data_IF_389647538547
#
_entry.id   IF_389647538547
#
_cell.length_a   1.000
_cell.length_b   1.000
_cell.length_c   1.000
_cell.angle_alpha   90.00
_cell.angle_beta   90.00
_cell.angle_gamma   90.00
#
_symmetry.space_group_name_H-M   'P 1'
#
loop_
_entity.id
_entity.type
_entity.pdbx_description
1 polymer ?
#
# COMPACT_ATOMS: atom_id res chain seq x y z
N UNK A 1 8.61 -6.82 -11.11
CA UNK A 1 7.37 -7.48 -10.26
C UNK A 1 6.94 -9.02 -10.44
N UNK A 2 8.31 -9.93 -11.59
CA UNK A 2 7.98 -11.42 -11.40
C UNK A 2 8.47 -12.17 -10.79
N UNK A 3 9.51 -11.87 -9.56
CA UNK A 3 10.24 -12.77 -7.80
C UNK A 3 9.65 -12.77 -7.33
N UNK A 4 8.39 -11.48 -6.77
CA UNK A 4 7.44 -11.47 -5.63
C UNK A 4 6.91 -12.17 -5.26
N UNK A 5 6.35 -13.81 -5.85
CA UNK A 5 5.59 -14.83 -6.37
C UNK A 5 6.17 -16.10 -6.15
N UNK A 6 7.03 -16.45 -5.73
CA UNK A 6 7.59 -18.08 -6.06
C UNK A 6 7.04 -18.72 -4.39
N UNK A 7 6.85 -17.76 -3.30
CA UNK A 7 6.63 -18.22 -1.76
C UNK A 7 4.96 -17.73 -1.66
N UNK A 8 4.52 -16.89 -2.07
CA UNK A 8 2.72 -16.16 -1.80
C UNK A 8 2.72 -18.01 -2.11
N UNK A 9 2.41 -18.11 -3.38
CA UNK A 9 2.43 -19.48 -3.92
C UNK A 9 1.98 -20.69 -2.91
N UNK A 10 3.12 -21.05 -2.78
CA UNK A 10 3.96 -22.41 -2.01
C UNK A 10 2.86 -22.54 -0.97
N UNK A 11 2.71 -21.79 0.45
CA UNK A 11 2.70 -21.77 1.52
C UNK A 11 0.93 -21.83 1.84
N UNK A 12 0.39 -21.44 0.96
CA UNK A 12 -1.20 -21.72 1.25
C UNK A 12 -1.95 -22.98 0.50
N UNK A 13 -0.87 -23.92 0.22
CA UNK A 13 -1.18 -25.25 -0.21
C UNK A 13 -0.82 -26.41 0.70
N UNK A 14 -0.82 -25.91 2.38
CA UNK A 14 0.33 -26.56 3.32
C UNK A 14 -1.44 -25.83 4.62
N UNK A 15 -1.90 -25.46 4.27
CA UNK A 15 -3.02 -25.05 5.37
C UNK A 15 -4.13 -25.96 5.46
N UNK A 16 -4.25 -26.82 4.48
CA UNK A 16 -5.39 -27.65 4.54
C UNK A 16 -5.04 -29.21 5.15
N UNK A 17 -5.59 -29.65 6.53
CA UNK A 17 -5.46 -30.85 7.16
C UNK A 17 -4.02 -30.98 7.85
N UNK A 18 -4.16 -31.79 9.04
CA UNK A 18 -4.33 -32.96 9.46
C UNK A 18 -5.36 -33.54 10.84
N UNK A 19 -5.96 -34.56 10.23
CA UNK A 19 -6.71 -35.16 11.33
C UNK A 19 -7.33 -35.11 12.68
N UNK A 20 -8.87 -35.42 12.78
CA UNK A 20 -9.33 -35.02 14.14
C UNK A 20 -8.78 -36.39 15.30
N UNK A 21 -8.38 -36.21 16.14
CA UNK A 21 -8.32 -36.87 17.37
C UNK A 21 -8.87 -35.94 18.46
N UNK A 22 -9.99 -36.44 18.90
CA UNK A 22 -10.84 -36.11 19.86
C UNK A 22 -9.69 -36.27 21.37
N UNK A 23 -9.92 -35.28 22.25
CA UNK A 23 -9.50 -35.05 23.34
C UNK A 23 -11.03 -34.11 24.41
N UNK A 24 -10.62 -35.07 25.77
CA UNK A 24 -12.08 -34.60 26.40
C UNK A 24 -11.92 -33.09 27.13
N UNK A 25 -13.49 -32.93 27.59
CA UNK A 25 -13.72 -31.94 28.00
C UNK A 25 -13.60 -31.99 29.66
N UNK A 26 -13.19 -30.72 30.60
CA UNK A 26 -13.46 -30.67 31.75
C UNK A 26 -13.15 -28.97 32.47
N UNK A 27 -13.65 -28.79 33.59
CA UNK A 27 -14.88 -27.63 33.49
C UNK A 27 -14.57 -26.43 33.97
N UNK A 28 -15.86 -25.46 33.56
CA UNK A 28 -16.30 -24.05 34.14
C UNK A 28 -16.32 -24.17 35.32
N UNK A 29 -15.75 -22.57 35.91
CA UNK A 29 -15.92 -22.42 37.15
C UNK A 29 -15.65 -20.72 37.26
N UNK A 30 -17.05 -20.39 37.80
CA UNK A 30 -17.62 -19.02 38.22
C UNK A 30 -17.26 -18.82 39.65
N UNK A 31 -16.80 -17.49 39.83
CA UNK A 31 -17.93 -17.24 40.89
C UNK A 31 -18.50 -15.50 40.65
N UNK A 32 -19.94 -15.58 41.26
CA UNK A 32 -20.32 -14.45 41.47
C UNK A 32 -20.21 -13.68 43.13
N UNK A 33 -20.16 -12.37 42.98
CA UNK A 33 -20.93 -11.63 44.48
C UNK A 33 -20.40 -10.08 44.04
N UNK A 34 -20.90 -9.16 44.34
CA UNK A 34 -22.40 -8.75 44.68
C UNK A 34 -21.68 -7.07 45.79
N UNK A 35 -22.86 -6.22 46.30
CA UNK A 35 -23.41 -5.42 46.65
C UNK A 35 -22.83 -4.08 45.99
N UNK A 36 -24.03 -3.65 44.75
CA UNK A 36 -25.23 -2.18 45.75
C UNK A 36 -24.55 -1.16 47.01
N UNK A 37 -24.64 0.08 45.87
CA UNK A 37 -25.25 1.29 46.33
C UNK A 37 -26.31 2.18 45.99
N UNK A 38 -27.03 2.27 46.76
CA UNK A 38 -28.14 3.80 46.29
C UNK A 38 -27.67 4.84 46.26
N UNK A 39 -28.31 5.42 44.75
CA UNK A 39 -28.39 7.11 45.14
C UNK A 39 -29.40 7.17 44.92
N UNK A 40 -30.35 8.13 46.00
CA UNK A 40 -31.81 9.11 45.09
C UNK A 40 -31.73 9.61 44.58
N UNK A 41 -32.74 9.88 43.33
CA UNK A 41 -33.24 11.32 42.88
C UNK A 41 -35.25 10.75 42.48
N UNK A 42 -36.02 10.85 43.51
CA UNK A 42 -36.53 12.55 43.01
C UNK A 42 -37.67 11.81 41.71
N UNK A 43 -39.23 11.59 42.48
CA UNK A 43 -40.20 11.83 41.71
C UNK A 43 -40.95 13.06 40.78
N UNK A 44 -41.40 12.59 39.54
CA UNK A 44 -41.82 13.45 39.16
C UNK A 44 -43.08 12.93 38.03
N UNK A 45 -44.61 13.33 38.71
CA UNK A 45 -46.18 12.39 37.86
C UNK A 45 -46.47 13.58 37.34
N UNK A 46 -46.62 13.45 35.96
CA UNK A 46 -47.89 14.19 35.38
C UNK A 46 -48.52 13.19 34.01
N UNK A 47 -49.63 13.04 34.39
CA UNK A 47 -50.40 12.36 33.31
C UNK A 47 -51.10 12.89 32.26
N UNK A 48 -51.24 12.05 31.14
CA UNK A 48 -52.69 11.63 30.74
C UNK A 48 -53.37 12.87 29.50
N UNK A 49 -53.87 12.47 28.57
CA UNK A 49 -55.15 12.76 27.87
C UNK A 49 -54.82 12.64 26.57
N UNK A 50 -55.38 11.39 25.83
CA UNK A 50 -55.84 11.54 24.28
C UNK A 50 -57.56 11.89 24.00
N UNK A 51 -57.54 12.23 22.53
CA UNK A 51 -59.08 12.53 21.94
C UNK A 51 -58.83 12.15 20.58
N UNK A 52 -59.33 11.15 19.92
CA UNK A 52 -60.68 10.75 19.26
C UNK A 52 -61.19 12.13 18.60
N UNK A 53 -62.14 11.76 17.67
CA UNK A 53 -62.22 10.67 16.61
C UNK A 53 -63.30 11.40 15.12
N UNK A 54 -63.15 10.31 14.61
CA UNK A 54 -64.29 10.09 13.48
C UNK A 54 -64.18 11.41 12.11
N UNK A 55 -63.91 10.46 10.78
CA UNK A 55 -64.83 9.99 10.08
C UNK A 55 -65.32 10.79 8.85
N UNK A 56 -65.73 10.02 7.37
CA UNK A 56 -65.72 9.13 6.62
C UNK A 56 -65.81 9.50 4.76
N UNK A 57 -65.29 8.41 4.48
CA UNK A 57 -65.51 8.83 2.94
C UNK A 57 -65.53 7.30 2.05
N UNK A 58 -66.32 6.53 1.61
CA UNK A 58 -66.37 5.20 0.88
C UNK A 58 -66.17 5.92 -0.33
N UNK A 59 -65.32 6.14 -1.47
CA UNK A 59 -65.74 4.92 -3.22
C UNK A 59 -65.15 4.00 -3.33
N UNK A 60 -65.89 3.35 -4.24
CA UNK A 60 -64.99 1.87 -4.97
C UNK A 60 -64.39 2.65 -6.61
N UNK A 61 -63.32 1.18 -6.82
CA UNK A 61 -63.20 0.68 -7.87
C UNK A 61 -62.40 2.03 -8.78
N UNK A 62 -60.54 1.46 -8.57
CA UNK A 62 -59.73 1.58 -10.10
C UNK A 62 -58.62 0.69 -9.93
N UNK A 63 -59.11 -0.65 -10.57
CA UNK A 63 -58.17 -1.74 -10.48
C UNK A 63 -57.17 -1.56 -12.14
N UNK A 64 -56.07 -0.94 -11.77
CA UNK A 64 -54.81 -0.37 -12.66
C UNK A 64 -53.76 -0.77 -12.45
N UNK A 65 -53.19 -1.84 -12.64
CA UNK A 65 -52.05 -2.69 -12.48
C UNK A 65 -50.64 -1.50 -12.87
N UNK A 66 -50.20 -0.96 -11.76
CA UNK A 66 -48.80 -0.21 -11.36
C UNK A 66 -47.74 -1.74 -11.40
N UNK A 67 -47.70 -2.12 -12.02
CA UNK A 67 -46.40 -2.57 -12.30
C UNK A 67 -45.13 -1.90 -11.31
N UNK A 68 -44.70 -1.83 -10.15
CA UNK A 68 -43.66 -1.60 -9.56
C UNK A 68 -42.63 -2.32 -10.11
N UNK A 69 -41.76 -1.10 -10.45
CA UNK A 69 -39.90 -1.92 -10.85
C UNK A 69 -39.73 -2.55 -9.87
N UNK A 70 -39.30 -3.72 -10.71
CA UNK A 70 -38.89 -5.29 -9.46
C UNK A 70 -37.99 -4.39 -8.26
N UNK A 71 -38.67 -5.26 -7.18
CA UNK A 71 -37.91 -5.92 -6.04
C UNK A 71 -36.19 -6.01 -7.00
N UNK A 72 -35.04 -5.38 -6.34
CA UNK A 72 -34.04 -5.19 -6.48
C UNK A 72 -33.33 -6.93 -6.15
N UNK A 73 -33.20 -7.73 -7.02
CA UNK A 73 -32.69 -9.13 -6.58
C UNK A 73 -31.39 -8.41 -5.71
N UNK A 74 -31.86 -9.85 -4.57
CA UNK A 74 -30.51 -9.48 -3.56
C UNK A 74 -29.23 -9.62 -3.80
N UNK A 75 -28.49 -8.84 -3.67
CA UNK A 75 -27.17 -9.14 -4.06
C UNK A 75 -26.91 -10.09 -3.94
N UNK A 76 -26.38 -11.31 -4.85
CA UNK A 76 -26.20 -12.70 -4.43
C UNK A 76 -25.23 -12.52 -3.84
N UNK A 77 -24.94 -12.71 -2.69
CA UNK A 77 -23.90 -12.59 -1.74
C UNK A 77 -23.11 -13.54 -2.20
N UNK A 78 -21.89 -12.50 -2.30
CA UNK A 78 -20.66 -13.27 -2.73
C UNK A 78 -20.22 -14.46 -1.99
N UNK A 79 -19.68 -15.62 -2.49
CA UNK A 79 -19.36 -16.32 -2.12
C UNK A 79 -17.68 -16.81 -1.07
N UNK A 80 -17.81 -15.47 -0.79
CA UNK A 80 -16.21 -15.53 -0.02
C UNK A 80 -16.53 -14.49 1.44
N UNK A 81 -18.12 -13.98 0.99
CA UNK A 81 -18.51 -12.96 2.28
C UNK A 81 -19.70 -13.98 3.00
N UNK A 82 -20.00 -15.16 2.93
CA UNK A 82 -21.32 -15.91 3.16
C UNK A 82 -20.67 -17.09 3.50
N UNK A 83 -21.17 -17.77 5.41
CA UNK A 83 -20.88 -18.85 6.08
C UNK A 83 -19.67 -18.72 6.92
N UNK A 84 -19.20 -20.07 7.18
CA UNK A 84 -18.38 -19.87 7.89
C UNK A 84 -16.76 -19.82 7.52
N UNK A 85 -15.29 -19.66 8.10
CA UNK A 85 -14.26 -19.58 7.39
C UNK A 85 -13.75 -19.90 6.41
N UNK A 86 -14.31 -21.87 6.80
CA UNK A 86 -13.85 -22.52 5.58
C UNK A 86 -14.57 -22.20 4.35
N UNK A 87 -15.95 -22.03 4.29
CA UNK A 87 -16.69 -21.94 3.51
C UNK A 87 -16.71 -20.79 2.34
N UNK A 88 -15.62 -19.30 3.16
CA UNK A 88 -15.76 -18.34 2.88
C UNK A 88 -14.14 -18.33 2.36
N UNK A 89 -13.30 -19.11 2.66
CA UNK A 89 -12.02 -19.86 1.80
C UNK A 89 -11.70 -20.03 0.95
N UNK A 90 -13.17 -21.63 0.51
CA UNK A 90 -13.63 -21.82 -0.71
C UNK A 90 -13.93 -20.90 -1.73
N UNK A 91 -14.83 -19.99 -1.53
CA UNK A 91 -15.59 -19.07 -1.70
C UNK A 91 -14.85 -18.11 -2.68
N UNK A 92 -13.24 -17.66 -2.33
CA UNK A 92 -12.24 -17.14 -3.37
C UNK A 92 -11.73 -18.54 -4.58
N UNK A 93 -12.35 -19.67 -4.18
CA UNK A 93 -11.08 -20.84 -5.07
C UNK A 93 -12.38 -21.31 -6.27
N UNK A 94 -11.73 -21.30 -7.70
CA UNK A 94 -12.47 -22.26 -8.45
C UNK A 94 -12.81 -23.71 -8.09
N UNK A 95 -13.62 -24.64 -8.72
CA UNK A 95 -14.08 -26.47 -8.23
C UNK A 95 -12.97 -26.67 -8.06
N UNK A 96 -11.07 -26.38 -8.63
CA UNK A 96 -10.22 -27.30 -8.71
C UNK A 96 -9.50 -26.87 -7.23
N UNK A 97 -10.33 -26.48 -6.29
CA UNK A 97 -10.13 -25.83 -4.90
C UNK A 97 -8.35 -25.50 -4.69
N UNK A 98 -7.75 -24.35 -6.17
CA UNK A 98 -6.40 -24.37 -6.02
C UNK A 98 -6.52 -22.81 -7.16
N UNK A 99 -7.02 -22.99 -7.93
CA UNK A 99 -7.14 -21.40 -8.89
C UNK A 99 -7.65 -20.57 -7.91
N UNK A 100 -7.71 -19.26 -7.90
CA UNK A 100 -8.44 -18.26 -7.34
C UNK A 100 -9.12 -18.08 -8.75
N UNK A 101 -11.11 -17.79 -8.02
CA UNK A 101 -11.61 -17.10 -8.68
C UNK A 101 -11.12 -16.08 -9.72
N UNK A 102 -11.42 -15.80 -10.54
CA UNK A 102 -11.26 -14.61 -11.35
C UNK A 102 -11.36 -14.31 -12.99
N UNK A 103 -11.61 -13.10 -13.61
CA UNK A 103 -12.17 -12.44 -14.16
C UNK A 103 -11.37 -12.87 -16.07
N UNK A 104 -9.95 -13.01 -15.80
CA UNK A 104 -9.29 -13.50 -17.22
C UNK A 104 -9.19 -14.89 -17.69
N UNK A 105 -10.02 -15.67 -16.57
CA UNK A 105 -10.84 -17.33 -17.77
C UNK A 105 -9.62 -18.11 -17.16
N UNK A 106 -8.79 -17.96 -16.39
CA UNK A 106 -8.02 -19.08 -16.02
C UNK A 106 -8.21 -19.88 -15.11
N UNK A 107 -8.20 -21.32 -15.77
CA UNK A 107 -8.74 -22.40 -15.43
C UNK A 107 -7.69 -23.08 -14.24
N UNK A 108 -6.49 -22.84 -14.50
CA UNK A 108 -4.90 -23.44 -13.57
C UNK A 108 -4.60 -22.12 -12.61
N UNK A 109 -3.72 -22.14 -11.68
CA UNK A 109 -2.65 -21.96 -11.24
C UNK A 109 -1.46 -20.95 -11.77
N UNK A 110 -1.20 -21.31 -13.16
CA UNK A 110 0.01 -20.80 -13.70
C UNK A 110 -0.91 -20.62 -14.48
N UNK A 111 -1.98 -20.52 -15.40
CA UNK A 111 -2.22 -19.39 -16.12
C UNK A 111 -2.79 -18.21 -15.54
N UNK A 112 -3.12 -18.23 -14.41
CA UNK A 112 -4.02 -17.55 -13.74
C UNK A 112 -2.37 -16.33 -13.28
N UNK A 113 -1.46 -17.03 -13.20
CA UNK A 113 -0.30 -16.41 -12.89
C UNK A 113 -0.11 -15.47 -13.99
N UNK A 114 0.13 -15.96 -15.68
CA UNK A 114 0.30 -15.41 -16.51
C UNK A 114 -0.38 -14.50 -16.83
N UNK A 115 -1.85 -14.44 -16.80
CA UNK A 115 -2.92 -13.38 -17.44
C UNK A 115 -2.96 -12.13 -16.04
N UNK A 116 -2.75 -12.44 -14.98
CA UNK A 116 -2.75 -11.68 -13.70
C UNK A 116 -1.44 -10.47 -13.88
N UNK A 117 -0.60 -11.34 -14.25
CA UNK A 117 1.14 -10.51 -14.20
C UNK A 117 0.59 -9.41 -15.51
N UNK A 118 0.24 -9.62 -16.51
CA UNK A 118 0.29 -9.10 -17.68
C UNK A 118 -1.02 -7.76 -17.39
N UNK A 119 -1.87 -8.06 -17.00
CA UNK A 119 -3.16 -7.47 -16.68
C UNK A 119 -2.75 -6.23 -15.20
N UNK A 120 -2.00 -6.77 -14.20
CA UNK A 120 -2.03 -5.87 -13.16
C UNK A 120 -0.79 -4.68 -13.63
N UNK A 121 0.32 -5.39 -14.54
CA UNK A 121 1.47 -4.46 -15.10
C UNK A 121 0.56 -2.92 -16.04
N UNK A 122 -0.04 -3.48 -16.50
CA UNK A 122 -0.54 -2.55 -17.66
C UNK A 122 -1.55 -1.34 -16.84
N UNK A 123 -2.23 -2.23 -15.65
CA UNK A 123 -2.78 -1.11 -14.62
C UNK A 123 -1.88 -0.40 -13.48
N UNK A 124 -0.57 -1.13 -13.04
CA UNK A 124 0.32 -0.23 -12.44
C UNK A 124 0.62 0.66 -13.34
N UNK A 125 0.94 0.67 -14.50
CA UNK A 125 1.48 1.84 -15.74
C UNK A 125 0.51 2.96 -15.58
N UNK A 126 -0.12 2.79 -15.63
CA UNK A 126 -2.04 3.78 -15.42
C UNK A 126 -1.95 4.61 -14.62
N UNK A 127 -1.95 3.81 -13.62
CA UNK A 127 -1.74 3.87 -11.85
C UNK A 127 -0.71 5.14 -12.20
N UNK A 128 0.50 4.90 -12.42
CA UNK A 128 2.07 5.87 -11.73
C UNK A 128 1.46 6.74 -13.39
N UNK A 129 1.23 7.20 -13.95
CA UNK A 129 1.03 7.94 -14.83
C UNK A 129 -0.18 8.97 -14.14
N UNK A 130 -1.48 8.63 -13.54
CA UNK A 130 -2.51 9.11 -13.16
C UNK A 130 -2.27 9.62 -11.95
N UNK A 131 -1.12 8.87 -11.37
CA UNK A 131 -1.38 9.21 -9.74
C UNK A 131 -1.95 8.12 -8.95
N UNK A 132 -1.73 8.03 -7.35
CA UNK A 132 -2.43 7.17 -6.16
C UNK A 132 -3.30 7.64 -5.94
N UNK A 133 -4.36 7.42 -5.49
CA UNK A 133 -5.86 8.49 -4.38
C UNK A 133 -4.68 8.65 -3.30
N UNK A 134 -5.37 10.28 -2.95
CA UNK A 134 -4.95 10.94 -1.89
C UNK A 134 -4.94 10.43 -0.88
N UNK A 135 -5.32 9.40 -0.29
CA UNK A 135 -5.64 9.35 1.09
C UNK A 135 -4.84 7.83 1.32
N UNK A 136 -3.97 7.95 2.70
CA UNK A 136 -2.85 7.08 2.87
C UNK A 136 -3.66 6.51 3.86
N UNK A 137 -4.79 5.86 4.37
CA UNK A 137 -5.41 5.28 4.90
C UNK A 137 -5.84 3.98 4.52
N UNK A 138 -7.09 2.69 5.00
CA UNK A 138 -7.59 1.39 4.43
C UNK A 138 -8.22 1.94 3.41
N UNK A 139 -8.63 3.73 2.75
CA UNK A 139 -9.66 3.17 1.63
C UNK A 139 -8.69 3.52 0.24
N UNK A 140 -7.50 4.27 1.09
CA UNK A 140 -6.35 4.51 -0.12
C UNK A 140 -5.77 3.31 -0.77
N UNK A 141 -5.81 2.32 0.30
CA UNK A 141 -5.07 1.07 -0.13
C UNK A 141 -5.93 0.01 -0.98
N UNK A 142 -7.30 -0.14 -0.57
CA UNK A 142 -8.33 -0.16 -1.09
C UNK A 142 -8.87 0.10 -2.98
N UNK A 143 -8.65 1.47 -2.51
CA UNK A 143 -8.54 2.31 -4.19
C UNK A 143 -7.23 1.67 -4.91
N UNK A 144 -6.58 1.38 -4.19
CA UNK A 144 -5.36 1.13 -5.30
C UNK A 144 -4.83 -0.33 -5.87
N UNK A 145 -5.78 -1.32 -4.62
CA UNK A 145 -5.82 -2.64 -5.01
C UNK A 145 -6.88 -3.18 -5.79
N UNK A 146 -7.97 -2.03 -6.09
CA UNK A 146 -9.20 -2.14 -6.63
C UNK A 146 -8.43 -1.91 -8.46
N UNK A 147 -7.82 -0.47 -8.54
CA UNK A 147 -7.52 -0.35 -9.62
C UNK A 147 -6.35 -1.47 -10.54
N UNK A 148 -5.01 -2.13 -9.23
CA UNK A 148 -4.64 -3.15 -10.02
C UNK A 148 -5.48 -4.10 -10.52
N UNK A 149 -6.28 -4.49 -9.64
CA UNK A 149 -6.41 -5.98 -9.98
C UNK A 149 -8.37 -6.09 -10.21
N UNK A 150 -9.28 -5.20 -10.71
CA UNK A 150 -10.49 -5.15 -10.97
C UNK A 150 -10.53 -6.06 -12.33
N UNK A 151 -9.53 -5.55 -13.07
CA UNK A 151 -9.56 -6.71 -14.69
C UNK A 151 -9.36 -8.65 -14.19
N UNK A 152 -8.74 -8.81 -12.84
CA UNK A 152 -8.32 -9.87 -12.69
C UNK A 152 -9.55 -10.68 -11.63
N UNK A 153 -9.75 -9.88 -10.44
CA UNK A 153 -10.58 -10.43 -9.09
C UNK A 153 -11.80 -9.64 -8.94
N UNK A 154 -12.89 -10.54 -9.11
CA UNK A 154 -14.67 -9.93 -8.42
C UNK A 154 -14.39 -9.06 -7.09
N UNK A 155 -13.39 -9.46 -6.34
CA UNK A 155 -13.17 -9.03 -4.88
C UNK A 155 -11.88 -7.68 -4.60
N UNK A 156 -12.00 -7.36 -6.05
CA UNK A 156 -10.49 -6.35 -6.27
C UNK A 156 -11.12 -5.12 -5.20
N UNK A 157 -10.30 -4.62 -4.06
CA UNK A 157 -10.58 -3.87 -3.53
C UNK A 157 -11.39 -4.08 -1.92
N UNK A 158 -11.80 -5.41 -1.76
CA UNK A 158 -12.62 -5.60 -1.03
C UNK A 158 -10.89 -6.68 -0.05
N UNK A 159 -11.65 -6.11 1.10
CA UNK A 159 -10.88 -6.51 2.16
C UNK A 159 -10.88 -8.11 2.54
N UNK A 160 -9.88 -9.20 3.07
CA UNK A 160 -10.34 -10.36 2.76
C UNK A 160 -11.24 -10.95 4.32
N UNK A 161 -12.06 -11.75 3.92
CA UNK A 161 -12.79 -12.34 4.98
C UNK A 161 -12.46 -13.50 5.58
N UNK A 162 -11.04 -14.00 5.25
CA UNK A 162 -10.04 -15.56 6.02
C UNK A 162 -9.02 -15.17 6.63
N UNK A 163 -8.84 -15.25 7.46
CA UNK A 163 -7.23 -15.57 8.10
C UNK A 163 -6.27 -16.34 6.80
N UNK A 164 -5.05 -15.78 6.64
CA UNK A 164 -4.09 -16.07 6.44
C UNK A 164 -2.83 -15.85 7.27
N UNK A 165 -1.90 -16.52 6.41
CA UNK A 165 -0.89 -16.46 6.85
C UNK A 165 0.41 -16.35 6.02
N UNK A 166 1.61 -16.38 6.10
CA UNK A 166 2.60 -16.36 5.38
C UNK A 166 3.87 -17.38 6.05
N UNK A 167 3.92 -19.00 5.12
CA UNK A 167 4.88 -20.09 5.25
C UNK A 167 4.32 -20.15 7.29
N UNK A 168 4.98 -20.69 7.73
CA UNK A 168 4.98 -21.33 9.09
C UNK A 168 5.32 -20.18 10.11
N UNK A 169 5.73 -19.00 9.46
CA UNK A 169 6.25 -17.68 10.06
C UNK A 169 5.49 -17.22 10.89
N UNK A 170 4.12 -16.92 10.34
CA UNK A 170 3.10 -16.30 11.36
C UNK A 170 1.97 -15.73 10.30
N UNK A 171 0.79 -15.93 11.26
CA UNK A 171 -0.17 -15.18 10.83
C UNK A 171 -0.55 -13.72 10.72
N UNK A 172 -0.83 -12.92 9.59
CA UNK A 172 -0.84 -11.56 9.49
C UNK A 172 -2.37 -11.10 10.38
N UNK A 173 -2.30 -9.96 10.56
CA UNK A 173 -3.20 -9.24 11.69
C UNK A 173 -4.77 -10.11 11.67
N UNK A 174 -5.31 -10.12 12.31
CA UNK A 174 -6.90 -10.67 13.01
C UNK A 174 -7.69 -9.70 11.98
N UNK A 175 -8.68 -10.58 11.68
CA UNK A 175 -9.86 -10.04 10.41
C UNK A 175 -10.28 -8.70 10.81
N UNK A 176 -10.41 -8.16 12.60
CA UNK A 176 -10.95 -7.17 13.43
C UNK A 176 -10.23 -6.47 13.53
N UNK A 177 -8.95 -6.70 13.14
CA UNK A 177 -7.73 -5.75 13.02
C UNK A 177 -7.22 -4.92 12.64
N UNK A 178 -7.92 -5.29 11.26
CA UNK A 178 -7.35 -4.61 9.94
C UNK A 178 -7.29 -3.26 10.10
N UNK A 179 -8.56 -2.37 10.46
CA UNK A 179 -9.44 -1.08 10.20
C UNK A 179 -8.61 -0.36 11.84
N UNK A 180 -8.06 -1.45 12.93
CA UNK A 180 -7.64 -0.47 13.86
C UNK A 180 -6.25 0.00 13.23
N UNK A 181 -5.55 -1.30 12.70
CA UNK A 181 -4.14 -0.75 12.45
C UNK A 181 -3.78 0.27 11.09
N UNK A 182 -5.02 0.65 10.47
CA UNK A 182 -4.45 1.39 9.13
C UNK A 182 -5.06 2.66 10.00
N UNK A 183 -5.69 2.72 10.47
CA UNK A 183 -6.10 3.86 10.99
C UNK A 183 -4.99 4.65 12.21
N UNK A 184 -4.12 3.59 12.64
CA UNK A 184 -3.00 3.72 13.16
C UNK A 184 -1.91 4.64 12.32
N UNK A 185 -1.70 3.92 11.24
CA UNK A 185 -0.93 4.42 9.81
C UNK A 185 -1.35 5.44 9.62
N UNK A 186 -2.81 5.58 9.36
CA UNK A 186 -3.20 7.05 8.59
C UNK A 186 -3.35 8.02 9.77
N UNK A 187 -3.48 8.01 11.12
CA UNK A 187 -2.99 9.14 12.23
C UNK A 187 -1.42 9.27 12.10
N UNK A 188 -0.52 8.48 12.05
CA UNK A 188 0.80 8.88 12.13
C UNK A 188 1.29 9.65 11.10
N UNK A 189 0.78 8.98 10.04
CA UNK A 189 0.99 9.91 8.54
C UNK A 189 0.30 11.70 7.97
N UNK A 190 -0.81 11.48 8.77
CA UNK A 190 -1.58 12.76 8.94
C UNK A 190 -0.66 13.90 9.88
N UNK A 191 -0.28 13.27 11.48
CA UNK A 191 0.22 14.01 12.20
C UNK A 191 2.11 14.61 11.78
N UNK A 192 2.49 13.65 11.01
CA UNK A 192 3.46 13.73 10.64
C UNK A 192 3.83 14.44 9.39
N UNK A 193 2.31 14.99 8.61
CA UNK A 193 1.94 15.96 7.53
C UNK A 193 2.58 15.02 5.93
N UNK A 194 2.38 13.71 5.72
CA UNK A 194 2.94 12.77 5.16
C UNK A 194 4.11 12.58 4.90
N UNK A 195 4.94 12.13 6.32
CA UNK A 195 6.44 12.37 6.68
C UNK A 195 7.45 13.75 6.33
N UNK A 196 6.10 14.87 5.71
CA UNK A 196 7.12 16.47 5.50
C UNK A 196 7.03 16.56 6.55
N UNK A 197 7.29 17.11 7.92
CA UNK A 197 7.32 17.13 9.06
C UNK A 197 8.87 16.73 9.58
N UNK A 198 8.93 15.52 9.42
CA UNK A 198 10.47 14.78 9.51
C UNK A 198 11.89 15.14 8.76
N UNK A 199 12.90 15.06 9.94
CA UNK A 199 13.87 15.32 9.38
C UNK A 199 14.56 14.49 8.11
N UNK A 200 14.64 14.79 6.75
CA UNK A 200 14.66 14.09 6.42
C UNK A 200 16.12 13.21 6.18
N UNK A 201 16.64 12.76 6.96
CA UNK A 201 17.33 11.45 7.90
C UNK A 201 16.65 10.14 8.39
N UNK A 202 15.89 11.25 8.92
CA UNK A 202 14.46 10.01 9.51
C UNK A 202 13.78 9.41 8.98
N UNK A 203 13.39 10.13 7.48
CA UNK A 203 12.24 9.51 6.90
C UNK A 203 12.29 8.21 6.22
N UNK A 204 13.50 7.69 5.68
CA UNK A 204 13.90 6.09 5.37
C UNK A 204 13.28 5.05 6.55
N UNK A 205 13.47 5.41 7.90
CA UNK A 205 13.30 5.01 8.75
C UNK A 205 12.01 4.66 8.98
N UNK A 206 11.31 6.16 8.84
CA UNK A 206 9.80 6.16 8.97
C UNK A 206 9.53 5.27 7.83
N UNK A 207 9.65 5.27 6.65
CA UNK A 207 8.89 4.23 5.37
C UNK A 207 8.91 3.12 6.05
N UNK A 208 10.25 2.72 6.17
CA UNK A 208 10.40 1.08 7.09
C UNK A 208 9.01 1.19 7.95
N UNK A 209 8.72 1.92 8.71
CA UNK A 209 8.09 1.64 9.80
C UNK A 209 6.23 1.42 9.08
N UNK A 210 5.93 2.26 8.24
CA UNK A 210 4.60 2.34 8.04
C UNK A 210 4.50 1.20 6.97
N UNK A 211 5.97 0.51 6.31
CA UNK A 211 5.21 -0.54 5.47
C UNK A 211 5.29 -1.93 6.20
N UNK A 212 6.10 -1.69 7.37
CA UNK A 212 5.98 -2.78 8.23
C UNK A 212 4.35 -3.17 8.72
N UNK A 213 3.76 -1.94 9.05
CA UNK A 213 2.23 -1.78 9.72
C UNK A 213 1.89 -2.09 8.59
N UNK A 214 1.29 -1.57 7.52
CA UNK A 214 0.69 -2.54 6.63
C UNK A 214 0.93 -3.68 5.81
N UNK A 215 2.55 -4.19 5.94
CA UNK A 215 2.95 -5.68 5.57
C UNK A 215 1.95 -6.66 6.74
N UNK A 216 2.10 -6.54 7.71
CA UNK A 216 1.53 -7.30 8.92
C UNK A 216 -0.03 -6.98 8.91
N UNK A 217 -0.42 -6.56 8.01
CA UNK A 217 -2.06 -5.58 8.44
C UNK A 217 -2.48 -6.92 7.28
N UNK A 218 -2.01 -6.56 5.85
CA UNK A 218 -2.01 -7.63 4.96
C UNK A 218 -3.41 -7.80 4.73
N UNK A 219 -3.90 -6.62 4.11
CA UNK A 219 -6.08 -6.74 4.28
C UNK A 219 -6.43 -7.12 3.18
N UNK A 220 -5.90 -8.15 2.05
CA UNK A 220 -6.26 -8.76 0.88
C UNK A 220 -6.10 -10.06 0.51
N UNK A 221 -6.87 -10.71 -0.03
CA UNK A 221 -6.90 -11.86 -0.02
C UNK A 221 -5.25 -12.50 -1.16
N UNK A 222 -5.01 -11.56 -2.11
CA UNK A 222 -4.17 -11.54 -2.94
C UNK A 222 -3.88 -10.39 -3.22
N UNK A 223 -2.20 -10.13 -3.85
CA UNK A 223 -1.72 -8.55 -3.79
C UNK A 223 -1.36 -8.18 -3.12
N UNK A 224 -1.26 -8.21 -2.07
CA UNK A 224 -0.78 -7.10 -1.12
C UNK A 224 0.90 -6.84 -1.43
N UNK A 225 1.80 -7.46 -1.84
CA UNK A 225 2.78 -6.92 -2.08
C UNK A 225 2.87 -6.15 -2.79
N UNK A 226 1.95 -6.07 -4.29
CA UNK A 226 2.02 -5.19 -5.49
C UNK A 226 1.15 -3.79 -4.77
N UNK A 227 0.27 -3.55 -3.92
CA UNK A 227 -0.29 -2.83 -3.40
C UNK A 227 0.53 -2.22 -3.03
N UNK A 228 1.46 -2.47 -1.41
CA UNK A 228 2.17 -2.09 -0.49
C UNK A 228 3.18 -1.04 -1.29
N UNK A 229 3.71 -1.88 -2.05
CA UNK A 229 5.03 -0.73 -3.09
C UNK A 229 4.66 0.05 -3.46
N UNK A 230 3.20 0.40 -4.36
CA UNK A 230 2.58 1.81 -4.88
C UNK A 230 2.49 2.78 -3.60
N UNK A 231 1.83 1.91 -2.82
CA UNK A 231 1.48 2.83 -1.72
C UNK A 231 2.58 3.68 -0.95
N UNK A 232 3.90 2.56 -1.01
CA UNK A 232 4.58 3.28 0.18
C UNK A 232 5.60 4.07 -0.99
N UNK A 233 5.82 3.99 -1.83
CA UNK A 233 6.31 4.64 -3.17
C UNK A 233 5.62 5.75 -3.17
N UNK A 234 4.56 5.87 -3.15
CA UNK A 234 4.00 7.23 -3.14
C UNK A 234 3.81 7.81 -2.08
N UNK A 235 3.95 7.26 -0.51
CA UNK A 235 4.18 8.51 0.45
C UNK A 235 5.77 9.05 0.31
N UNK A 236 6.64 8.27 -0.22
CA UNK A 236 8.06 8.45 -0.31
C UNK A 236 8.00 10.22 -0.98
N UNK A 237 7.41 9.81 -2.47
CA UNK A 237 7.08 11.42 -3.16
C UNK A 237 6.42 12.23 -3.01
N UNK A 238 5.38 12.20 -1.89
CA UNK A 238 4.76 13.01 -0.87
C UNK A 238 5.96 13.66 0.12
N UNK A 239 6.30 12.75 0.50
CA UNK A 239 7.69 13.58 1.53
C UNK A 239 8.79 14.34 0.51
N UNK A 240 9.08 14.02 -0.56
CA UNK A 240 9.98 14.62 -1.21
C UNK A 240 11.43 13.98 -1.82
N UNK A 241 10.99 12.54 -1.68
CA UNK A 241 11.76 11.10 -1.65
C UNK A 241 11.59 10.17 -2.69
N UNK A 242 12.40 10.02 -2.85
CA UNK A 242 12.68 8.43 -4.16
C UNK A 242 12.80 6.76 -3.62
N UNK A 243 11.77 6.16 -3.74
CA UNK A 243 12.50 4.59 -3.84
C UNK A 243 12.96 3.90 -4.62
N UNK A 244 13.78 3.45 -4.44
CA UNK A 244 14.77 2.52 -6.03
C UNK A 244 14.37 1.06 -5.77
N UNK A 245 13.51 0.22 -6.09
CA UNK A 245 13.13 -1.07 -5.84
C UNK A 245 14.19 -2.19 -6.90
N UNK A 246 14.83 -1.65 -7.71
CA UNK A 246 15.68 -2.40 -8.19
C UNK A 246 16.71 -2.30 -7.72
N UNK A 247 17.12 -2.12 -6.48
CA UNK A 247 18.54 -1.93 -5.51
C UNK A 247 18.05 -3.10 -4.27
N UNK A 248 16.60 -3.50 -4.40
CA UNK A 248 16.11 -4.58 -3.25
C UNK A 248 16.50 -5.92 -3.81
N UNK A 249 17.85 -6.87 -3.34
CA UNK A 249 17.99 -7.98 -4.07
C UNK A 249 16.63 -9.44 -4.22
N UNK A 250 16.22 -9.24 -5.31
CA UNK A 250 15.01 -10.58 -5.76
C UNK A 250 15.62 -12.33 -5.45
N UNK A 251 14.12 -12.83 -4.90
CA UNK A 251 14.23 -13.59 -4.70
C UNK A 251 14.66 -14.44 -6.02
N UNK A 252 15.54 -15.98 -6.03
CA UNK A 252 15.71 -16.80 -6.91
C UNK A 252 15.58 -18.16 -5.85
N UNK A 253 15.09 -19.25 -7.13
CA UNK A 253 15.10 -20.57 -6.79
C UNK A 253 15.74 -20.70 -5.66
N UNK A 254 15.41 -21.29 -4.21
CA UNK A 254 16.04 -21.47 -3.28
C UNK A 254 16.43 -20.53 -2.15
N UNK A 255 16.35 -18.91 -2.46
CA UNK A 255 16.40 -17.78 -1.85
C UNK A 255 15.10 -17.05 -1.72
N UNK A 256 15.14 -16.92 -0.75
CA UNK A 256 14.32 -15.69 -0.31
C UNK A 256 14.32 -14.76 -0.68
N UNK A 257 13.44 -13.29 -1.34
CA UNK A 257 14.20 -12.04 -1.55
C UNK A 257 14.47 -11.52 -0.26
N UNK A 258 15.36 -10.88 -0.84
CA UNK A 258 15.70 -9.58 0.39
C UNK A 258 14.92 -8.97 1.23
N UNK A 259 13.50 -8.32 0.72
CA UNK A 259 12.06 -8.10 0.96
C UNK A 259 11.71 -9.10 1.76
N UNK A 260 11.24 -9.86 1.32
CA UNK A 260 10.71 -11.23 2.55
C UNK A 260 11.35 -11.83 3.23
N UNK A 261 12.43 -11.70 3.35
CA UNK A 261 13.08 -12.16 4.55
C UNK A 261 13.68 -11.22 5.85
N UNK A 262 14.02 -9.72 5.27
CA UNK A 262 13.44 -8.68 6.26
C UNK A 262 12.09 -8.65 6.27
N UNK A 263 11.09 -8.55 6.30
CA UNK A 263 9.95 -8.43 6.53
C UNK A 263 9.39 -9.63 7.41
N UNK A 264 10.23 -10.87 7.02
CA UNK A 264 9.64 -12.40 8.12
C UNK A 264 10.26 -11.96 9.48
N UNK A 265 11.79 -11.09 9.75
CA UNK A 265 12.72 -11.28 10.44
C UNK A 265 11.64 -9.79 11.93
N UNK A 266 11.26 -8.98 10.76
CA UNK A 266 10.66 -7.66 11.24
C UNK A 266 9.48 -8.15 12.27
N UNK A 267 8.87 -9.24 11.49
CA UNK A 267 7.32 -10.23 12.20
C UNK A 267 7.86 -10.42 13.47
N UNK A 268 8.94 -11.19 13.49
CA UNK A 268 9.62 -11.78 15.12
C UNK A 268 9.97 -10.80 16.07
N UNK A 269 9.99 -9.12 15.37
CA UNK A 269 10.41 -7.74 16.25
C UNK A 269 11.65 -7.44 15.69
N UNK A 270 12.91 -7.93 14.84
CA UNK A 270 14.07 -7.41 14.50
C UNK A 270 13.74 -6.55 13.21
N UNK A 271 13.26 -5.60 13.01
CA UNK A 271 13.16 -4.31 12.11
C UNK A 271 14.28 -3.84 11.63
N UNK A 272 15.38 -4.19 12.07
CA UNK A 272 16.55 -3.76 11.52
C UNK A 272 17.07 -4.17 9.86
N UNK A 273 17.08 -5.09 9.39
CA UNK A 273 16.99 -5.64 8.63
C UNK A 273 16.17 -4.99 7.20
N UNK A 274 14.86 -4.75 8.00
CA UNK A 274 13.70 -3.61 7.32
C UNK A 274 14.03 -2.22 7.34
N UNK A 275 14.72 -1.82 8.48
CA UNK A 275 14.95 -0.45 8.09
C UNK A 275 16.17 -0.12 7.31
N UNK A 276 17.42 -1.55 7.39
CA UNK A 276 18.63 -1.29 6.40
C UNK A 276 18.37 -1.11 4.70
N UNK A 277 17.63 -1.86 4.47
CA UNK A 277 16.74 -1.83 3.32
C UNK A 277 16.03 -0.62 3.04
N UNK A 278 15.65 0.10 3.82
CA UNK A 278 14.83 1.56 3.28
C UNK A 278 16.05 2.37 3.50
N UNK A 279 16.89 2.26 3.97
CA UNK A 279 17.79 3.47 4.20
C UNK A 279 18.70 3.34 3.08
N UNK A 280 18.81 1.77 2.21
CA UNK A 280 19.42 1.88 1.25
C UNK A 280 19.05 2.33 -0.19
N UNK A 281 17.28 2.17 -0.21
CA UNK A 281 16.98 2.67 -1.36
C UNK A 281 16.28 4.05 -1.58
N UNK A 282 16.02 4.63 -0.44
CA UNK A 282 15.64 6.12 -0.11
C UNK A 282 16.48 7.01 -1.23
N UNK A 283 16.33 7.61 -1.39
CA UNK A 283 16.77 9.06 -1.56
C UNK A 283 16.24 10.39 -1.63
N UNK A 284 16.72 11.95 -1.16
CA UNK A 284 15.83 13.17 -1.19
C UNK A 284 15.63 13.03 -2.95
N UNK A 285 14.53 13.59 -3.07
CA UNK A 285 14.49 14.42 -4.34
C UNK A 285 14.97 15.39 -4.86
N UNK A 286 15.64 15.66 -5.44
CA UNK A 286 16.39 16.98 -5.53
C UNK A 286 18.12 17.19 -5.74
N UNK A 287 18.44 16.05 -4.69
CA UNK A 287 20.34 15.55 -5.24
C UNK A 287 19.51 15.06 -6.89
N UNK A 288 20.79 15.40 -7.75
CA UNK A 288 20.97 15.48 -8.92
C UNK A 288 20.92 13.89 -9.30
N UNK A 289 19.62 13.73 -10.15
CA UNK A 289 19.90 12.14 -10.43
C UNK A 289 20.68 11.17 -10.55
N UNK A 290 21.04 10.19 -10.01
CA UNK A 290 22.49 9.89 -10.24
C UNK A 290 23.00 9.38 -11.58
N UNK A 291 21.67 9.21 -12.41
CA UNK A 291 21.58 8.56 -13.81
C UNK A 291 21.60 9.87 -14.96
N UNK A 292 21.10 11.04 -14.76
CA UNK A 292 21.71 12.37 -15.24
C UNK A 292 23.02 12.85 -14.52
N UNK A 293 23.69 12.29 -13.25
CA UNK A 293 25.37 12.78 -13.37
C UNK A 293 26.30 11.59 -13.96
N UNK A 294 25.69 10.10 -13.88
CA UNK A 294 26.27 9.37 -14.48
C UNK A 294 26.36 9.43 -16.60
N UNK A 295 25.13 9.96 -16.76
CA UNK A 295 24.73 10.40 -18.01
C UNK A 295 25.83 11.94 -18.43
N UNK A 296 25.90 12.96 -17.46
CA UNK A 296 26.85 13.78 -17.62
C UNK A 296 28.13 13.82 -17.80
N UNK A 297 28.36 13.11 -16.54
CA UNK A 297 29.91 12.28 -16.53
C UNK A 297 30.29 11.37 -17.76
N UNK A 298 29.31 10.57 -18.55
CA UNK A 298 29.63 9.58 -19.82
C UNK A 298 30.02 10.71 -20.63
N UNK A 299 29.05 11.90 -21.07
CA UNK A 299 29.44 13.14 -22.05
C UNK A 299 30.18 14.12 -21.87
N UNK A 300 31.04 13.83 -20.50
CA UNK A 300 32.51 14.84 -20.04
C UNK A 300 33.29 14.22 -20.41
N UNK A 301 33.41 12.61 -20.25
CA UNK A 301 34.49 11.77 -20.70
C UNK A 301 34.59 11.53 -22.33
N UNK A 302 33.55 11.42 -22.99
CA UNK A 302 33.41 11.79 -24.18
C UNK A 302 34.11 12.98 -25.03
N UNK A 303 34.40 13.97 -24.34
CA UNK A 303 35.09 15.04 -25.01
C UNK A 303 36.43 14.72 -25.23
N UNK A 304 36.42 15.35 -26.47
CA UNK A 304 38.22 15.37 -26.63
C UNK A 304 39.05 16.70 -26.34
N UNK A 305 40.21 16.27 -25.68
CA UNK A 305 40.69 17.79 -25.09
C UNK A 305 40.74 18.59 -26.11
N UNK A 306 40.70 20.00 -25.68
CA UNK A 306 40.67 20.71 -26.50
C UNK A 306 42.01 21.08 -27.14
N UNK A 307 42.08 20.58 -28.07
CA UNK A 307 43.60 21.66 -28.98
C UNK A 307 43.50 22.75 -28.73
N UNK A 308 44.40 23.22 -28.03
CA UNK A 308 44.67 24.37 -27.72
C UNK A 308 45.84 24.69 -29.00
N UNK A 309 45.43 25.85 -29.93
CA UNK A 309 46.42 26.37 -30.79
C UNK A 309 47.75 26.65 -30.05
N UNK A 310 49.14 26.56 -30.40
CA UNK A 310 50.26 27.05 -29.89
C UNK A 310 50.15 28.91 -30.84
N UNK A 311 50.73 29.49 -29.18
CA UNK A 311 51.22 31.03 -29.83
C UNK A 311 51.94 31.14 -31.03
N UNK A 312 52.08 31.26 -31.97
CA UNK A 312 52.97 31.63 -32.82
C UNK A 312 53.92 33.32 -32.49
N UNK A 313 55.40 33.27 -32.13
CA UNK A 313 55.51 33.79 -31.70
C UNK A 313 56.61 34.66 -33.33
N UNK A 314 56.89 36.14 -33.20
CA UNK A 314 57.81 37.21 -33.33
C UNK A 314 57.89 37.12 -34.99
N UNK A 315 58.10 38.19 -35.65
CA UNK A 315 59.29 39.16 -34.89
C UNK A 315 59.01 40.64 -34.78
N UNK A 316 59.73 41.38 -34.42
CA UNK A 316 59.77 43.20 -34.51
C UNK A 316 59.78 43.91 -35.66
N UNK A 317 59.09 44.76 -35.58
CA UNK A 317 59.89 46.30 -36.48
C UNK A 317 59.68 47.53 -35.52
N UNK A 318 61.12 47.96 -35.59
CA UNK A 318 60.63 49.48 -34.84
C UNK A 318 60.12 50.78 -35.23
N UNK A 319 59.50 51.80 -34.22
CA UNK A 319 60.43 52.98 -34.22
C UNK A 319 59.42 53.70 -33.79
N UNK A 320 59.64 54.68 -32.90
CA UNK A 320 59.68 56.49 -32.35
C UNK A 320 58.35 56.71 -31.67
N UNK A 321 58.66 57.16 -30.74
CA UNK A 321 58.15 58.97 -30.07
C UNK A 321 57.37 59.53 -30.69
N UNK A 322 56.05 60.52 -30.17
CA UNK A 322 56.37 60.83 -29.16
C UNK A 322 54.73 61.29 -28.75
N UNK A 323 54.36 63.21 -27.94
CA UNK A 323 53.86 62.57 -26.77
C UNK A 323 52.46 63.17 -26.18
N UNK A 324 51.99 62.77 -24.91
CA UNK A 324 51.47 62.96 -24.04
C UNK A 324 50.14 64.36 -24.24
N UNK A 325 49.08 64.53 -23.24
CA UNK A 325 48.88 64.67 -22.01
C UNK A 325 47.92 64.69 -21.47
N UNK A 326 47.63 64.63 -19.68
CA UNK A 326 46.85 64.58 -19.01
C UNK A 326 46.86 63.35 -17.90
N UNK A 327 46.60 63.88 -16.88
CA UNK A 327 46.58 63.09 -15.79
C UNK A 327 45.63 63.66 -14.53
N UNK A 328 45.06 63.60 -13.41
CA UNK A 328 45.72 62.33 -12.41
C UNK A 328 44.03 62.06 -11.63
N UNK A 329 44.30 61.15 -10.81
CA UNK A 329 44.77 59.95 -9.96
C UNK A 329 44.39 59.34 -9.36
N UNK A 330 45.44 58.42 -7.85
CA UNK A 330 45.41 58.63 -6.73
C UNK A 330 44.32 56.59 -6.61
N UNK A 331 44.81 56.28 -5.43
CA UNK A 331 45.76 55.69 -5.09
C UNK A 331 45.76 54.43 -4.21
N UNK A 332 46.67 53.21 -4.00
CA UNK A 332 46.93 52.41 -3.76
C UNK A 332 45.75 52.28 -2.30
N UNK A 333 45.74 50.69 -1.33
CA UNK A 333 46.72 49.86 -0.65
C UNK A 333 45.43 49.60 0.35
N UNK A 334 45.47 48.20 0.83
CA UNK A 334 46.69 47.64 1.24
C UNK A 334 46.36 46.21 1.47
#
# INVERSE_FOLDING_TARGET
MRQDREEEHADQRRGARPARRRCPAHPTQHPARGRTHQRRRSRDSGQVRPRRDRRRGTDATDDRARQRPGRSQPLTERPWESGDEQARWDGYLLADGRTLRNRVGATTPEMLREREDRRVEARALTLREHGLPATYDLAGLRAIHRHLFQDVYDWAGDVRTVSIRKSRDGWFAPLDRIEDAMDAVATYLRDTDNLRTLDPSAVPGALASVYDVVNQTHPFREGNGRVQREFITALARESGHRLDWTRVTLGRPGYESENDQASRLARTGDRGPLRAMFARITTKAGAIDDHVNDALRLVAASRPPSTARPSATAPAVARVNRPAPGAPGRDYGR
#
